data_IF_093149388825
#
_entry.id   IF_093149388825
#
_cell.length_a   1.000
_cell.length_b   1.000
_cell.length_c   1.000
_cell.angle_alpha   90.00
_cell.angle_beta   90.00
_cell.angle_gamma   90.00
#
_symmetry.space_group_name_H-M   'P 1'
#
loop_
_entity.id
_entity.type
_entity.pdbx_description
1 polymer ?
#
# COMPACT_ATOMS: atom_id res chain seq x y z
N UNK A 1 43.96 -29.98 -3.45
CA UNK A 1 42.32 -30.40 -3.37
C UNK A 1 41.88 -29.13 -3.17
N UNK A 2 41.51 -28.45 -4.27
CA UNK A 2 40.85 -26.66 -3.90
C UNK A 2 39.76 -26.48 -3.16
N UNK A 3 39.10 -26.38 -2.22
CA UNK A 3 38.35 -26.64 -1.32
C UNK A 3 36.84 -25.01 -2.22
N UNK A 4 35.80 -25.46 -2.75
CA UNK A 4 34.74 -24.74 -3.55
C UNK A 4 34.23 -24.45 -2.32
N UNK A 5 33.94 -23.10 -2.42
CA UNK A 5 33.42 -22.33 -1.25
C UNK A 5 31.78 -22.10 -1.87
N UNK A 6 30.95 -22.75 -0.94
CA UNK A 6 29.24 -22.74 -0.96
C UNK A 6 28.98 -21.32 -1.57
N UNK A 7 28.34 -21.40 -2.39
CA UNK A 7 27.52 -20.51 -3.43
C UNK A 7 26.21 -20.09 -3.24
N UNK A 8 26.07 -19.56 -1.63
CA UNK A 8 24.98 -19.71 -1.13
C UNK A 8 24.26 -17.97 -1.55
N UNK A 9 25.26 -17.09 -1.49
CA UNK A 9 24.94 -15.20 -1.88
C UNK A 9 25.23 -14.62 -2.78
N UNK A 10 26.17 -15.44 -4.12
CA UNK A 10 26.46 -14.50 -5.49
C UNK A 10 25.27 -13.58 -5.58
N UNK A 11 25.57 -12.47 -6.18
CA UNK A 11 24.50 -11.19 -6.88
C UNK A 11 24.65 -12.11 -7.95
N UNK A 12 23.90 -11.67 -8.71
CA UNK A 12 23.66 -12.31 -10.15
C UNK A 12 24.21 -11.66 -10.81
N UNK A 13 24.78 -11.88 -12.16
CA UNK A 13 24.96 -10.98 -13.65
C UNK A 13 24.34 -10.25 -13.86
N UNK A 14 23.02 -10.60 -13.89
CA UNK A 14 22.25 -9.59 -14.05
C UNK A 14 22.07 -8.60 -13.38
N UNK A 15 21.88 -8.74 -11.69
CA UNK A 15 21.57 -7.86 -10.93
C UNK A 15 22.74 -6.29 -10.74
N UNK A 16 24.36 -7.17 -11.56
CA UNK A 16 24.97 -5.60 -11.83
C UNK A 16 25.28 -5.23 -13.24
N UNK A 17 24.28 -5.52 -14.18
CA UNK A 17 24.22 -4.94 -15.12
C UNK A 17 24.14 -3.33 -14.69
N UNK A 18 24.42 -2.49 -15.80
CA UNK A 18 24.04 -1.37 -15.73
C UNK A 18 22.30 -1.08 -15.72
N UNK A 19 21.48 -0.07 -15.29
CA UNK A 19 20.59 0.24 -15.14
C UNK A 19 19.42 -0.11 -16.31
N UNK A 20 20.56 0.67 -17.56
CA UNK A 20 20.05 1.09 -19.03
C UNK A 20 19.98 -0.31 -19.55
N UNK A 21 20.77 -1.19 -19.43
CA UNK A 21 20.41 -2.19 -20.16
C UNK A 21 19.75 -3.15 -19.08
N UNK A 22 19.23 -3.30 -17.62
CA UNK A 22 18.34 -3.79 -16.67
C UNK A 22 17.41 -2.91 -17.77
N UNK A 23 16.98 -2.01 -17.47
CA UNK A 23 15.56 -1.54 -18.11
C UNK A 23 15.54 -1.95 -19.22
N UNK A 24 16.31 -2.18 -20.17
CA UNK A 24 15.84 -2.79 -21.41
C UNK A 24 15.36 -4.18 -21.36
N UNK A 25 16.56 -4.93 -20.61
CA UNK A 25 15.85 -6.32 -20.87
C UNK A 25 14.54 -6.43 -19.83
N UNK A 26 14.67 -5.58 -18.67
CA UNK A 26 12.76 -5.54 -17.75
C UNK A 26 11.77 -5.18 -18.93
N UNK A 27 12.14 -4.15 -19.73
CA UNK A 27 10.67 -3.92 -21.13
C UNK A 27 11.14 -5.11 -22.35
N UNK A 28 11.62 -5.99 -22.31
CA UNK A 28 11.60 -7.24 -23.63
C UNK A 28 10.82 -7.71 -22.45
N UNK A 29 11.09 -8.33 -21.32
CA UNK A 29 10.47 -9.71 -20.58
C UNK A 29 9.08 -8.36 -20.12
N UNK A 30 9.21 -7.70 -20.53
CA UNK A 30 7.06 -7.34 -19.92
C UNK A 30 6.74 -7.21 -20.78
N UNK A 31 6.93 -7.37 -22.38
CA UNK A 31 6.77 -7.39 -23.36
C UNK A 31 5.95 -8.75 -24.12
N UNK A 32 6.46 -9.44 -23.44
CA UNK A 32 6.48 -10.67 -23.81
C UNK A 32 6.30 -11.48 -25.62
N UNK A 33 6.62 -10.69 -25.78
CA UNK A 33 6.30 -11.08 -27.45
C UNK A 33 7.98 -11.32 -27.98
N UNK A 34 9.25 -11.74 -27.45
CA UNK A 34 10.47 -12.54 -27.79
C UNK A 34 10.46 -13.89 -27.00
N UNK A 35 11.09 -14.74 -27.57
CA UNK A 35 12.03 -15.87 -27.13
C UNK A 35 12.59 -15.07 -26.29
N UNK A 36 12.82 -16.06 -24.93
CA UNK A 36 14.37 -15.80 -23.86
C UNK A 36 15.35 -15.84 -24.76
N UNK A 37 15.85 -16.80 -25.44
CA UNK A 37 16.53 -16.63 -26.74
C UNK A 37 17.14 -15.60 -27.47
N UNK A 38 16.55 -15.12 -28.10
CA UNK A 38 16.29 -13.87 -28.77
C UNK A 38 16.56 -12.46 -28.09
N UNK A 39 15.97 -12.30 -26.63
CA UNK A 39 16.20 -11.42 -25.72
C UNK A 39 17.74 -11.14 -24.89
N UNK A 40 18.06 -13.23 -24.92
CA UNK A 40 19.53 -13.07 -24.43
C UNK A 40 20.46 -12.55 -25.58
N UNK A 41 20.48 -13.14 -26.86
CA UNK A 41 21.03 -12.19 -28.07
C UNK A 41 21.24 -10.79 -27.99
N UNK A 42 19.95 -10.27 -28.13
CA UNK A 42 19.97 -8.78 -27.83
C UNK A 42 20.46 -8.31 -27.04
N UNK A 43 20.03 -8.60 -25.73
CA UNK A 43 20.94 -7.82 -24.24
C UNK A 43 22.77 -8.02 -24.33
N UNK A 44 23.13 -9.38 -24.72
CA UNK A 44 24.61 -9.59 -24.60
C UNK A 44 24.92 -8.60 -25.86
N UNK A 45 24.25 -8.58 -27.05
CA UNK A 45 24.73 -7.68 -27.83
C UNK A 45 25.21 -6.07 -27.26
N UNK A 46 23.96 -5.66 -26.50
CA UNK A 46 24.34 -3.87 -25.69
C UNK A 46 25.13 -4.01 -25.09
N UNK A 47 25.49 -5.34 -24.23
CA UNK A 47 26.82 -5.18 -23.25
C UNK A 47 27.97 -5.54 -23.92
N UNK A 48 28.25 -6.03 -25.20
CA UNK A 48 29.38 -6.05 -26.17
C UNK A 48 29.03 -4.28 -26.30
N UNK A 49 28.08 -3.43 -27.06
CA UNK A 49 28.17 -2.08 -27.32
C UNK A 49 28.41 -0.88 -26.32
N UNK A 50 28.27 -1.20 -24.95
CA UNK A 50 28.64 -0.46 -23.67
C UNK A 50 30.00 -1.17 -23.61
N UNK A 51 31.05 -2.08 -24.37
CA UNK A 51 32.03 -2.13 -23.92
C UNK A 51 32.65 -3.15 -22.45
N UNK A 52 31.40 -3.49 -22.16
CA UNK A 52 31.35 -4.32 -20.80
C UNK A 52 32.15 -5.66 -20.44
N UNK A 53 32.78 -5.63 -19.70
CA UNK A 53 33.06 -7.44 -19.61
C UNK A 53 32.75 -8.59 -19.92
N UNK A 54 33.08 -9.68 -20.72
CA UNK A 54 32.40 -10.57 -21.25
C UNK A 54 31.87 -11.75 -20.21
N UNK A 55 32.71 -11.12 -18.77
CA UNK A 55 31.68 -12.18 -17.71
C UNK A 55 30.54 -11.72 -17.52
N UNK A 56 30.59 -10.44 -18.04
CA UNK A 56 29.07 -9.82 -17.63
C UNK A 56 27.71 -10.30 -18.95
N UNK A 57 28.07 -11.13 -19.48
CA UNK A 57 27.46 -11.73 -20.41
C UNK A 57 26.39 -12.69 -19.81
N UNK A 58 25.02 -12.79 -20.29
CA UNK A 58 24.25 -12.88 -19.65
C UNK A 58 24.07 -14.81 -20.33
N UNK A 59 23.94 -15.50 -19.48
CA UNK A 59 23.96 -17.29 -19.88
C UNK A 59 22.33 -17.23 -19.78
N UNK A 60 22.13 -18.64 -20.24
CA UNK A 60 20.99 -18.78 -20.46
C UNK A 60 20.28 -19.71 -19.52
N UNK A 61 20.69 -19.81 -18.54
CA UNK A 61 20.10 -20.08 -17.55
C UNK A 61 19.91 -18.91 -16.12
N UNK A 62 21.08 -17.94 -16.58
CA UNK A 62 20.69 -16.56 -15.30
C UNK A 62 19.56 -16.12 -15.99
N UNK A 63 19.68 -15.79 -17.49
CA UNK A 63 18.04 -14.93 -17.63
C UNK A 63 17.01 -16.14 -17.49
N UNK A 64 16.62 -17.17 -16.98
CA UNK A 64 15.34 -17.90 -17.05
C UNK A 64 15.25 -17.87 -15.92
N UNK A 65 15.98 -17.87 -14.82
CA UNK A 65 15.73 -17.40 -13.57
C UNK A 65 15.39 -15.97 -13.18
N UNK A 66 15.99 -15.25 -13.52
CA UNK A 66 15.41 -13.54 -13.54
C UNK A 66 14.22 -13.60 -14.19
N UNK A 67 13.78 -14.08 -15.53
CA UNK A 67 12.70 -14.01 -16.10
C UNK A 67 11.14 -14.28 -15.17
N UNK A 68 11.68 -15.66 -14.85
CA UNK A 68 10.64 -16.25 -13.40
C UNK A 68 10.11 -15.42 -12.54
N UNK A 69 11.53 -14.83 -11.97
CA UNK A 69 11.30 -13.81 -11.13
C UNK A 69 10.60 -12.53 -11.67
N UNK A 70 10.98 -12.08 -12.52
CA UNK A 70 10.65 -10.79 -13.13
C UNK A 70 8.71 -10.98 -13.05
N UNK A 71 8.65 -12.10 -13.40
CA UNK A 71 7.14 -12.48 -13.86
C UNK A 71 6.03 -12.66 -12.17
N UNK A 72 7.09 -13.40 -11.60
CA UNK A 72 6.54 -13.57 -10.26
C UNK A 72 6.16 -11.92 -9.45
N UNK A 73 6.99 -10.84 -9.68
CA UNK A 73 6.86 -9.81 -9.68
C UNK A 73 5.72 -9.13 -10.15
N UNK A 74 5.71 -9.27 -11.73
CA UNK A 74 4.61 -8.54 -12.54
C UNK A 74 3.37 -8.87 -12.03
N UNK A 75 3.38 -10.44 -11.47
CA UNK A 75 2.10 -10.88 -11.44
C UNK A 75 1.20 -10.20 -10.14
N UNK A 76 2.27 -9.95 -8.91
CA UNK A 76 1.75 -9.62 -7.55
C UNK A 76 1.68 -8.05 -7.39
N UNK A 77 2.40 -7.64 -8.77
CA UNK A 77 2.08 -5.85 -9.32
C UNK A 77 0.69 -5.60 -9.91
N UNK A 78 0.35 -6.46 -10.57
CA UNK A 78 -1.04 -6.76 -11.20
C UNK A 78 -2.04 -6.89 -10.23
N UNK A 79 -1.75 -7.92 -9.57
CA UNK A 79 -2.61 -7.73 -8.63
C UNK A 79 -3.22 -7.02 -7.29
N UNK A 80 -1.68 -6.49 -6.87
CA UNK A 80 -2.24 -5.09 -5.68
C UNK A 80 -2.27 -3.91 -6.93
N UNK A 81 -2.78 -3.84 -8.35
CA UNK A 81 -2.71 -2.65 -8.94
C UNK A 81 -4.50 -3.04 -9.18
N UNK A 82 -4.88 -4.51 -9.69
CA UNK A 82 -6.47 -4.73 -9.32
C UNK A 82 -7.23 -4.68 -7.88
N UNK A 83 -6.47 -4.77 -6.92
CA UNK A 83 -6.93 -4.66 -5.43
C UNK A 83 -7.49 -3.17 -5.39
N UNK A 84 -6.33 -1.95 -5.73
CA UNK A 84 -6.04 -0.60 -5.83
C UNK A 84 -7.03 0.08 -6.63
N UNK A 85 -7.43 -0.84 -7.68
CA UNK A 85 -8.54 0.07 -8.72
C UNK A 85 -9.88 -0.43 -8.21
N UNK A 86 -10.26 -1.70 -7.61
CA UNK A 86 -11.25 -2.32 -6.78
C UNK A 86 -11.65 -1.17 -5.37
N UNK A 87 -10.55 -0.78 -5.30
CA UNK A 87 -10.54 0.18 -3.87
C UNK A 87 -10.73 1.20 -4.29
N UNK A 88 -10.32 2.31 -5.45
CA UNK A 88 -10.57 3.58 -5.88
C UNK A 88 -11.88 3.48 -6.55
N UNK A 89 -12.64 2.18 -7.07
CA UNK A 89 -14.00 2.55 -7.45
C UNK A 89 -14.73 2.02 -6.41
N UNK A 90 -14.71 1.68 -5.40
CA UNK A 90 -15.06 1.13 -4.02
C UNK A 90 -15.44 2.39 -2.87
N UNK A 91 -14.28 3.57 -3.03
CA UNK A 91 -14.06 4.03 -2.03
C UNK A 91 -13.83 5.69 -2.87
N UNK A 92 -13.92 5.59 -3.75
CA UNK A 92 -12.93 7.15 -4.95
C UNK A 92 -13.42 8.10 -4.78
N UNK A 93 -14.94 8.84 -3.98
CA UNK A 93 -15.75 9.58 -3.48
C UNK A 93 -15.58 9.32 -1.41
N UNK A 94 -15.66 8.87 -1.11
CA UNK A 94 -15.79 8.22 0.37
C UNK A 94 -14.73 9.14 0.89
N UNK A 95 -14.68 9.62 1.79
CA UNK A 95 -14.23 10.63 2.61
C UNK A 95 -12.65 9.69 3.10
N UNK A 96 -12.03 10.47 3.37
CA UNK A 96 -10.74 9.06 3.69
C UNK A 96 -10.49 8.82 5.03
N UNK A 97 -11.47 9.04 6.00
CA UNK A 97 -11.68 8.57 7.36
C UNK A 97 -12.36 7.37 7.16
N UNK A 98 -13.38 7.60 5.90
CA UNK A 98 -14.29 6.32 6.05
C UNK A 98 -13.73 5.10 5.05
N UNK A 99 -12.93 6.09 3.97
CA UNK A 99 -11.71 4.60 3.39
C UNK A 99 -11.19 4.04 4.53
N UNK A 100 -10.50 4.52 5.59
CA UNK A 100 -9.37 4.29 7.11
C UNK A 100 -10.54 2.79 6.97
N UNK A 101 -11.57 3.43 7.46
CA UNK A 101 -12.50 2.43 8.47
C UNK A 101 -13.00 1.22 7.41
N UNK A 102 -13.27 1.34 6.00
CA UNK A 102 -13.31 0.15 5.38
C UNK A 102 -12.19 -0.75 5.34
N UNK A 103 -10.94 -0.12 5.19
CA UNK A 103 -9.78 -1.32 5.16
C UNK A 103 -9.89 -2.03 6.83
N UNK A 104 -10.40 -1.32 7.60
CA UNK A 104 -10.32 -1.91 8.98
C UNK A 104 -10.98 -3.03 8.75
N UNK A 105 -12.45 -3.07 8.15
CA UNK A 105 -13.80 -3.93 8.46
C UNK A 105 -12.99 -5.43 7.34
N UNK A 106 -12.19 -4.89 6.30
CA UNK A 106 -12.03 -6.17 5.19
C UNK A 106 -10.78 -6.63 6.04
N UNK A 107 -10.16 -5.92 6.95
CA UNK A 107 -8.63 -6.90 7.66
C UNK A 107 -9.36 -7.34 8.76
N UNK A 108 -10.60 -7.66 9.24
CA UNK A 108 -11.13 -8.17 10.79
C UNK A 108 -12.25 -9.52 9.47
N UNK A 109 -12.70 -9.29 8.71
CA UNK A 109 -12.94 -9.71 7.75
C UNK A 109 -11.97 -11.12 7.13
N UNK A 110 -10.58 -10.66 7.17
CA UNK A 110 -9.73 -11.86 6.21
C UNK A 110 -8.90 -12.42 7.97
N UNK A 111 -8.90 -11.72 9.04
CA UNK A 111 -8.64 -12.64 9.96
C UNK A 111 -9.80 -13.42 10.57
N UNK A 112 -11.48 -12.89 10.34
CA UNK A 112 -12.10 -14.22 10.68
C UNK A 112 -12.06 -14.94 9.86
N UNK A 113 -11.79 -14.74 8.64
CA UNK A 113 -11.71 -16.03 7.80
C UNK A 113 -10.51 -16.99 7.89
N UNK A 114 -9.66 -16.94 8.63
CA UNK A 114 -8.17 -17.50 8.70
C UNK A 114 -8.64 -18.59 9.58
N UNK A 115 -9.35 -17.70 10.66
CA UNK A 115 -9.79 -18.68 11.97
C UNK A 115 -11.00 -19.34 11.52
N UNK A 116 -11.88 -19.41 10.86
CA UNK A 116 -12.42 -19.99 9.89
C UNK A 116 -12.32 -21.64 9.42
N UNK A 117 -11.18 -20.86 8.86
CA UNK A 117 -10.13 -22.03 7.75
C UNK A 117 -9.39 -22.91 8.89
N UNK A 118 -8.74 -22.69 10.10
CA UNK A 118 -8.25 -23.24 10.87
C UNK A 118 -9.43 -24.24 11.60
N UNK A 119 -10.56 -23.46 11.99
CA UNK A 119 -11.41 -24.67 12.84
C UNK A 119 -11.95 -25.54 11.91
N UNK A 120 -12.23 -25.53 10.53
CA UNK A 120 -12.58 -26.28 9.51
C UNK A 120 -11.52 -27.43 9.37
N UNK A 121 -10.18 -26.81 9.14
CA UNK A 121 -9.16 -27.86 8.99
C UNK A 121 -8.80 -28.67 9.94
N UNK A 122 -9.40 -28.49 11.44
CA UNK A 122 -9.27 -28.99 12.70
C UNK A 122 -7.79 -28.60 12.90
N UNK A 123 -7.18 -27.81 12.15
CA UNK A 123 -5.62 -27.16 13.02
C UNK A 123 -5.66 -25.79 13.44
N UNK A 124 -5.12 -25.23 14.49
CA UNK A 124 -5.14 -25.01 15.38
C UNK A 124 -4.09 -24.16 15.05
N UNK A 125 -4.47 -22.71 14.30
CA UNK A 125 -3.36 -21.47 14.55
C UNK A 125 -1.85 -21.69 15.59
N UNK A 126 -0.63 -21.48 15.04
CA UNK A 126 0.57 -21.46 15.65
C UNK A 126 0.04 -20.25 16.14
N UNK A 127 1.55 -20.47 17.11
CA UNK A 127 1.35 -19.44 18.46
C UNK A 127 1.70 -17.81 17.59
N UNK A 128 2.47 -17.93 16.40
CA UNK A 128 3.35 -17.14 15.81
C UNK A 128 2.55 -16.11 15.25
N UNK A 129 1.42 -16.92 14.44
CA UNK A 129 0.24 -16.78 13.64
C UNK A 129 -0.96 -16.01 14.41
N UNK A 130 -1.09 -16.75 15.54
CA UNK A 130 -1.58 -15.71 16.53
C UNK A 130 -1.26 -14.26 17.05
N UNK A 131 -0.09 -14.42 17.60
CA UNK A 131 0.47 -13.31 18.27
C UNK A 131 0.47 -12.04 17.20
N UNK A 132 0.74 -12.65 15.77
CA UNK A 132 1.02 -11.57 14.56
C UNK A 132 -0.47 -11.10 14.11
N UNK A 133 -1.54 -11.71 14.11
CA UNK A 133 -3.14 -11.57 13.94
C UNK A 133 -3.64 -10.76 15.04
N UNK A 134 -3.28 -10.98 16.24
CA UNK A 134 -3.69 -10.20 17.85
C UNK A 134 -2.97 -8.87 17.50
N UNK A 135 -1.90 -8.06 17.06
CA UNK A 135 -0.87 -6.89 16.84
C UNK A 135 -1.61 -6.45 15.72
N UNK A 136 -2.04 -7.06 14.62
CA UNK A 136 -2.86 -6.41 13.42
C UNK A 136 -4.05 -5.86 13.82
N UNK A 137 -5.22 -6.58 14.92
CA UNK A 137 -5.95 -6.12 15.78
C UNK A 137 -6.07 -5.06 16.39
N UNK A 138 -5.06 -5.13 17.03
CA UNK A 138 -4.38 -4.30 18.03
C UNK A 138 -4.65 -3.00 17.01
N UNK A 139 -3.54 -3.06 16.25
CA UNK A 139 -3.25 -1.51 15.31
C UNK A 139 -4.24 -0.85 14.72
N UNK A 140 -5.60 -1.92 14.00
CA UNK A 140 -6.28 -1.96 13.95
C UNK A 140 -7.78 -1.08 14.83
N UNK A 141 -7.77 -1.57 16.03
CA UNK A 141 -8.33 -0.45 16.96
C UNK A 141 -7.92 0.62 17.30
N UNK A 142 -6.66 1.29 17.40
CA UNK A 142 -5.93 2.13 17.59
C UNK A 142 -6.13 3.27 16.36
N UNK A 143 -6.13 2.62 15.13
CA UNK A 143 -6.44 3.23 13.84
C UNK A 143 -7.36 3.95 13.95
N UNK A 144 -8.64 3.05 14.35
CA UNK A 144 -10.16 3.61 14.56
C UNK A 144 -10.52 4.32 15.60
N UNK A 145 -9.48 4.08 16.50
CA UNK A 145 -9.71 5.51 17.51
C UNK A 145 -9.24 6.74 17.98
N UNK A 146 -8.42 7.22 16.52
CA UNK A 146 -7.35 8.00 16.27
C UNK A 146 -8.55 8.88 15.43
N UNK A 147 -9.27 7.77 14.35
CA UNK A 147 -10.29 8.09 13.14
C UNK A 147 -11.57 8.84 14.00
N UNK A 148 -12.13 8.26 15.04
CA UNK A 148 -13.01 9.01 15.82
C UNK A 148 -12.97 10.06 16.51
N UNK A 149 -11.23 10.42 17.32
CA UNK A 149 -10.63 11.61 17.62
C UNK A 149 -11.15 12.82 16.45
N UNK A 150 -10.22 12.53 15.41
CA UNK A 150 -10.43 13.51 14.03
C UNK A 150 -11.27 13.78 14.05
N UNK A 151 -12.54 12.50 13.73
CA UNK A 151 -13.99 13.36 13.33
C UNK A 151 -14.48 14.03 14.22
N UNK A 152 -14.27 14.02 15.46
CA UNK A 152 -14.93 14.53 16.75
C UNK A 152 -14.23 16.28 16.44
N UNK A 153 -12.52 15.96 16.36
CA UNK A 153 -12.22 17.59 16.42
C UNK A 153 -12.24 18.43 15.40
N UNK A 154 -12.69 17.63 14.37
CA UNK A 154 -13.24 18.64 12.58
C UNK A 154 -14.40 19.01 12.91
N UNK A 155 -15.58 18.20 13.66
CA UNK A 155 -16.76 18.67 14.07
C UNK A 155 -16.59 19.95 14.96
N UNK A 156 -16.28 19.51 16.07
CA UNK A 156 -15.86 20.72 16.97
C UNK A 156 -15.04 22.29 16.54
N UNK A 157 -14.37 21.88 15.56
CA UNK A 157 -13.97 22.92 15.04
C UNK A 157 -14.73 23.77 14.40
N UNK A 158 -15.37 22.98 13.40
CA UNK A 158 -16.78 23.44 12.50
C UNK A 158 -17.94 23.60 13.14
N UNK A 159 -17.79 23.33 14.34
CA UNK A 159 -19.20 23.80 14.87
C UNK A 159 -18.89 25.37 15.76
N UNK A 160 -17.25 24.94 16.26
CA UNK A 160 -16.84 26.85 16.78
C UNK A 160 -16.94 27.84 15.80
N UNK A 161 -16.21 27.46 14.50
CA UNK A 161 -16.15 28.28 13.01
C UNK A 161 -17.56 28.90 12.89
N UNK A 162 -18.95 27.93 12.98
CA UNK A 162 -19.89 28.52 12.56
C UNK A 162 -21.30 29.44 13.49
N UNK A 163 -20.74 29.06 15.18
CA UNK A 163 -20.83 29.53 16.22
C UNK A 163 -20.59 31.04 16.11
N UNK A 164 -18.98 30.85 15.84
CA UNK A 164 -18.48 32.59 15.15
C UNK A 164 -19.10 33.27 14.41
N UNK A 165 -19.20 32.39 13.44
CA UNK A 165 -19.99 33.18 11.77
C UNK A 165 -21.27 33.67 12.46
N UNK A 166 -22.04 32.71 12.66
CA UNK A 166 -23.25 33.51 13.12
C UNK A 166 -23.33 34.54 14.31
N UNK A 167 -21.98 34.60 15.42
CA UNK A 167 -22.24 35.19 16.22
C UNK A 167 -22.05 36.50 15.84
N UNK A 168 -21.13 36.80 14.35
CA UNK A 168 -20.27 38.09 14.13
C UNK A 168 -21.84 38.46 13.00
N UNK A 169 -22.18 37.78 12.41
CA UNK A 169 -23.64 38.18 11.79
C UNK A 169 -24.40 38.79 12.33
N UNK A 170 -25.23 38.14 13.60
CA UNK A 170 -26.17 38.82 14.39
C UNK A 170 -26.14 39.98 14.80
N UNK A 171 -24.49 40.42 15.33
CA UNK A 171 -23.84 41.70 15.58
C UNK A 171 -24.48 42.82 14.72
N UNK A 172 -23.86 41.84 13.17
CA UNK A 172 -23.57 42.88 12.04
C UNK A 172 -25.24 42.93 11.44
N UNK A 173 -25.99 42.37 12.01
CA UNK A 173 -27.56 43.07 12.10
C UNK A 173 -28.11 43.53 13.13
N UNK A 174 -27.19 43.76 13.82
CA UNK A 174 -27.85 44.78 14.70
C UNK A 174 -28.13 43.95 16.53
N UNK A 175 -28.69 42.60 16.58
CA UNK A 175 -28.44 42.11 17.64
C UNK A 175 -27.83 42.47 18.86
N UNK A 176 -28.52 42.63 19.64
CA UNK A 176 -27.39 43.00 21.29
C UNK A 176 -26.03 42.16 21.30
N UNK A 177 -25.44 42.06 22.26
CA UNK A 177 -24.16 41.16 22.08
C UNK A 177 -24.64 40.25 22.96
N UNK A 178 -25.47 40.43 24.27
CA UNK A 178 -26.20 39.58 24.87
C UNK A 178 -26.98 38.38 23.83
N UNK A 179 -27.74 39.00 22.78
CA UNK A 179 -28.48 38.16 21.87
C UNK A 179 -27.54 37.55 20.90
N UNK A 180 -26.88 37.82 20.19
CA UNK A 180 -25.91 37.12 19.45
C UNK A 180 -24.50 36.36 20.64
N UNK A 181 -24.62 36.12 21.91
CA UNK A 181 -23.79 35.23 22.47
C UNK A 181 -25.00 33.94 22.86
N UNK A 182 -26.05 34.75 22.86
CA UNK A 182 -27.04 33.13 23.32
C UNK A 182 -26.87 32.56 21.84
N UNK A 183 -27.10 33.44 20.77
CA UNK A 183 -27.26 32.08 19.43
C UNK A 183 -25.77 31.29 19.49
N UNK A 184 -24.64 31.77 19.22
CA UNK A 184 -23.45 31.27 19.89
C UNK A 184 -23.76 29.89 20.50
N UNK A 185 -24.07 30.15 21.88
CA UNK A 185 -24.15 29.19 23.08
C UNK A 185 -25.00 27.97 22.16
N UNK A 186 -26.29 28.12 21.62
CA UNK A 186 -26.93 27.26 21.05
C UNK A 186 -26.50 26.62 19.95
N UNK A 187 -25.90 27.21 19.29
CA UNK A 187 -25.24 26.39 18.51
C UNK A 187 -23.97 25.49 18.66
N UNK A 188 -23.61 25.87 19.79
CA UNK A 188 -22.52 25.27 20.33
C UNK A 188 -22.68 23.72 21.92
N UNK A 189 -24.28 24.02 21.94
CA UNK A 189 -25.24 23.16 22.90
C UNK A 189 -24.74 24.05 24.41
N UNK A 190 -23.84 24.56 24.41
CA UNK A 190 -23.80 25.34 26.06
C UNK A 190 -24.93 25.87 27.08
N UNK A 191 -25.84 26.30 25.75
CA UNK A 191 -27.38 26.55 26.58
C UNK A 191 -28.10 25.90 27.03
N UNK A 192 -28.40 25.78 28.63
CA UNK A 192 -29.48 24.75 28.56
C UNK A 192 -30.44 25.97 29.09
#
# INVERSE_FOLDING_TARGET
>A
MTETAHTKNRISKIDQLPDDIKTQLNILLREGKMPQTAIREQINALIDEFDLPEDQKISRNGLSRYSQSFHKGMARYHQAQQLTQQWVKQFGETPQTDIARSLIEIGKSQIFDIQMKALEENEPLDPKTLSVLSLAIKRLQEAQSGSVKLEKEIRKQAMEEAASTAEKTAKTLGLTKEGATTIRNQILGLSS
#
